data_IF_097534587508
#
_entry.id   IF_097534587508
#
_cell.length_a   1.000
_cell.length_b   1.000
_cell.length_c   1.000
_cell.angle_alpha   90.00
_cell.angle_beta   90.00
_cell.angle_gamma   90.00
#
_symmetry.space_group_name_H-M   'P 1'
#
loop_
_entity.id
_entity.type
_entity.pdbx_description
1 polymer ?
#
# COMPACT_ATOMS: atom_id res chain seq x y z
N UNK A 1 -7.89 21.97 -10.32
CA UNK A 1 -8.75 21.68 -8.74
C UNK A 1 -7.86 20.69 -7.60
N UNK A 2 -7.73 21.19 -6.55
CA UNK A 2 -6.75 20.00 -5.78
C UNK A 2 -7.62 18.82 -4.78
N UNK A 3 -7.36 17.94 -4.92
CA UNK A 3 -8.54 16.64 -4.00
C UNK A 3 -7.52 16.30 -3.17
N UNK A 4 -7.93 16.19 -1.78
CA UNK A 4 -7.33 16.07 -0.56
C UNK A 4 -8.43 14.91 0.15
N UNK A 5 -7.68 13.38 0.45
CA UNK A 5 -8.55 12.24 0.55
C UNK A 5 -7.67 11.65 1.93
N UNK A 6 -8.17 11.80 3.26
CA UNK A 6 -7.73 10.77 4.21
C UNK A 6 -8.26 9.30 4.06
N UNK A 7 -7.63 8.31 3.45
CA UNK A 7 -7.95 6.98 3.49
C UNK A 7 -7.40 6.00 4.65
N UNK A 8 -8.36 4.99 5.02
CA UNK A 8 -7.90 4.10 5.92
C UNK A 8 -8.54 2.71 5.54
N UNK A 9 -6.99 1.94 5.14
CA UNK A 9 -6.73 -0.06 5.02
C UNK A 9 -7.48 -0.68 6.19
N UNK A 10 -7.94 -1.46 6.30
CA UNK A 10 -8.03 -2.73 6.44
C UNK A 10 -6.35 -3.39 7.31
N UNK A 11 -6.58 -3.83 8.35
CA UNK A 11 -4.92 -4.23 8.80
C UNK A 11 -4.43 -5.90 8.07
N UNK A 12 -5.44 -6.49 7.50
CA UNK A 12 -5.02 -7.49 6.82
C UNK A 12 -4.52 -7.38 5.47
N UNK A 13 -4.57 -6.06 4.85
CA UNK A 13 -3.86 -5.96 3.35
C UNK A 13 -3.06 -5.38 3.86
N UNK A 14 -2.06 -6.27 2.95
CA UNK A 14 -0.31 -5.93 2.69
C UNK A 14 -0.37 -4.33 1.74
N UNK A 15 1.06 -4.24 1.43
CA UNK A 15 1.06 -3.34 1.29
C UNK A 15 0.95 -3.04 -0.22
N UNK A 16 1.42 -4.33 -1.59
CA UNK A 16 1.01 -4.42 -2.57
C UNK A 16 -0.49 -4.62 -2.70
N UNK A 17 -1.49 -4.59 -1.71
CA UNK A 17 -3.01 -4.68 -1.72
C UNK A 17 -3.71 -2.93 -2.08
N UNK A 18 -2.38 -2.26 -0.86
CA UNK A 18 -3.18 -0.97 -0.45
C UNK A 18 -2.39 -0.22 -1.71
N UNK A 19 -1.26 -0.56 -1.92
CA UNK A 19 -0.80 0.15 -3.51
C UNK A 19 -2.05 0.01 -4.60
N UNK A 20 -2.05 -1.25 -5.34
CA UNK A 20 -3.21 -1.61 -6.06
C UNK A 20 -4.60 -0.85 -5.71
N UNK A 21 -4.81 -0.78 -4.80
CA UNK A 21 -5.88 0.08 -4.05
C UNK A 21 -6.02 1.65 -4.48
N UNK A 22 -4.80 2.48 -4.31
CA UNK A 22 -4.68 3.87 -4.68
C UNK A 22 -4.77 3.62 -5.90
N UNK A 23 -4.04 2.94 -6.50
CA UNK A 23 -3.99 3.15 -8.17
C UNK A 23 -5.32 3.07 -8.85
N UNK A 24 -6.51 2.40 -8.53
CA UNK A 24 -7.32 2.19 -9.45
C UNK A 24 -8.29 3.25 -8.05
N UNK A 25 -8.31 4.13 -7.32
CA UNK A 25 -8.80 5.30 -6.79
C UNK A 25 -8.37 6.38 -7.37
N UNK A 26 -7.17 6.51 -8.12
CA UNK A 26 -6.60 7.92 -9.12
C UNK A 26 -6.90 7.38 -10.38
N UNK A 27 -7.27 6.32 -10.79
CA UNK A 27 -7.28 5.88 -12.04
C UNK A 27 -8.80 6.07 -12.05
N UNK A 28 -9.81 5.81 -11.48
CA UNK A 28 -11.16 6.55 -11.11
C UNK A 28 -11.64 8.18 -11.19
N UNK A 29 -10.54 9.01 -10.36
CA UNK A 29 -11.01 10.25 -9.74
C UNK A 29 -10.66 11.04 -11.04
N UNK A 30 -9.03 10.26 -12.09
CA UNK A 30 -8.64 11.16 -13.61
C UNK A 30 -9.30 10.63 -14.52
N UNK A 31 -10.40 9.37 -14.68
CA UNK A 31 -11.51 9.41 -15.33
C UNK A 31 -12.45 9.79 -15.06
N UNK A 32 -12.95 10.11 -14.34
CA UNK A 32 -14.33 11.37 -13.91
C UNK A 32 -14.35 12.62 -13.65
N UNK A 33 -12.85 12.62 -13.05
CA UNK A 33 -13.02 14.65 -13.21
C UNK A 33 -11.19 14.88 -13.53
N UNK A 34 -11.32 15.00 -15.05
CA UNK A 34 -9.68 15.48 -15.47
C UNK A 34 -9.30 16.68 -14.78
N UNK A 35 -10.06 17.36 -14.85
CA UNK A 35 -9.84 18.55 -13.81
C UNK A 35 -9.06 18.71 -12.95
N UNK A 36 -9.21 17.90 -11.80
CA UNK A 36 -8.28 17.24 -10.69
C UNK A 36 -6.73 17.12 -11.37
N UNK A 37 -5.99 18.65 -11.21
CA UNK A 37 -4.35 18.26 -11.31
C UNK A 37 -3.57 17.53 -10.60
N UNK A 38 -3.92 17.46 -9.04
CA UNK A 38 -3.00 17.27 -8.12
C UNK A 38 -3.91 16.29 -6.92
N UNK A 39 -3.57 14.66 -6.87
CA UNK A 39 -4.36 13.89 -6.01
C UNK A 39 -3.08 13.67 -4.78
N UNK A 40 -3.65 14.23 -3.67
CA UNK A 40 -2.73 13.19 -2.15
C UNK A 40 -3.37 12.20 -1.67
N UNK A 41 -2.54 11.35 -1.57
CA UNK A 41 -3.12 10.17 -0.96
C UNK A 41 -2.33 9.80 0.78
N UNK A 42 -2.78 9.93 1.81
CA UNK A 42 -2.36 10.05 3.23
C UNK A 42 -2.76 8.33 3.38
N UNK A 43 -2.44 7.26 4.01
CA UNK A 43 -1.99 6.14 4.42
C UNK A 43 -1.84 5.95 5.41
N UNK A 44 -2.20 5.87 6.38
CA UNK A 44 -2.31 5.28 7.98
C UNK A 44 -2.13 3.97 7.76
N UNK A 45 -1.49 2.87 7.15
CA UNK A 45 -1.43 1.27 7.33
C UNK A 45 -0.95 0.86 8.54
N UNK A 46 -2.09 0.25 9.36
CA UNK A 46 -1.59 -0.55 10.53
C UNK A 46 -0.79 -1.45 10.11
N UNK A 47 0.19 -1.29 9.61
CA UNK A 47 1.60 -2.58 9.02
C UNK A 47 1.58 -3.51 10.78
N UNK A 48 0.84 -4.38 10.60
CA UNK A 48 1.07 -5.93 11.44
C UNK A 48 2.31 -6.04 10.40
N UNK A 49 3.42 -6.01 11.12
CA UNK A 49 4.88 -6.38 11.17
C UNK A 49 4.92 -7.76 11.27
N UNK A 50 4.94 -8.75 10.36
CA UNK A 50 5.35 -10.11 9.87
C UNK A 50 6.50 -10.00 10.33
N UNK A 51 6.49 -10.31 12.02
CA UNK A 51 7.32 -11.30 12.55
C UNK A 51 7.63 -12.74 12.35
N UNK A 52 8.43 -12.69 11.13
CA UNK A 52 9.06 -13.76 10.30
C UNK A 52 10.38 -13.86 9.72
N UNK A 53 10.95 -12.85 10.42
CA UNK A 53 12.65 -12.95 9.97
C UNK A 53 12.75 -12.87 11.36
N UNK A 54 12.96 -14.52 11.94
CA UNK A 54 14.29 -14.86 13.59
C UNK A 54 14.83 -15.07 13.09
N UNK A 55 16.15 -13.63 13.82
CA UNK A 55 17.68 -13.41 13.31
C UNK A 55 18.36 -14.80 14.04
N UNK A 56 17.68 -15.45 14.31
CA UNK A 56 18.75 -16.47 14.65
C UNK A 56 18.49 -18.06 13.97
N UNK A 57 17.83 -18.00 13.02
CA UNK A 57 17.80 -19.24 12.14
C UNK A 57 19.33 -19.60 11.42
N UNK A 58 19.88 -20.47 11.26
CA UNK A 58 20.96 -20.15 10.78
C UNK A 58 20.72 -20.93 8.78
N UNK A 59 21.30 -20.26 7.81
CA UNK A 59 21.63 -21.02 6.87
C UNK A 59 20.84 -22.30 6.06
N UNK A 60 20.35 -22.58 5.47
CA UNK A 60 20.28 -23.98 5.26
C UNK A 60 21.07 -24.30 4.61
N UNK A 61 21.73 -25.81 4.91
CA UNK A 61 23.06 -26.05 4.50
C UNK A 61 23.32 -26.61 2.80
N UNK A 62 24.31 -25.96 2.16
CA UNK A 62 24.37 -26.21 0.05
C UNK A 62 24.63 -27.43 -0.08
N UNK A 63 23.65 -27.39 -0.74
CA UNK A 63 23.33 -28.78 -1.41
C UNK A 63 25.02 -29.72 -1.38
N UNK A 64 25.48 -30.93 -1.84
CA UNK A 64 26.45 -32.18 -2.00
C UNK A 64 26.86 -31.44 -3.23
#
# INVERSE_FOLDING_TARGET
MILDLDLRFHRDLDAAAVARAIDRIEKRIRDEHPEVAYVFVEVESITRRVEGEDPTRPPPPAPP
#
